data_IF_146146969811
#
_entry.id   IF_146146969811
#
_cell.length_a   1.000
_cell.length_b   1.000
_cell.length_c   1.000
_cell.angle_alpha   90.00
_cell.angle_beta   90.00
_cell.angle_gamma   90.00
#
_symmetry.space_group_name_H-M   'P 1'
#
loop_
_entity.id
_entity.type
_entity.pdbx_description
1 polymer ?
#
# COMPACT_ATOMS: atom_id res chain seq x y z
N UNK A 1 1.69 7.97 -14.59
CA UNK A 1 2.53 6.85 -14.30
C UNK A 1 3.83 6.67 -14.35
N UNK A 2 4.89 7.04 -14.98
CA UNK A 2 5.99 7.33 -14.86
C UNK A 2 7.01 7.60 -13.56
N UNK A 3 6.30 8.82 -13.33
CA UNK A 3 6.32 9.64 -11.93
C UNK A 3 6.30 8.76 -10.45
N UNK A 4 5.16 7.56 -10.73
CA UNK A 4 4.67 6.65 -9.04
C UNK A 4 5.48 5.71 -9.75
N UNK A 5 5.96 5.17 -11.17
CA UNK A 5 6.84 3.93 -10.64
C UNK A 5 8.58 4.69 -10.14
N UNK A 6 9.01 6.21 -10.50
CA UNK A 6 10.34 6.33 -10.11
C UNK A 6 10.08 6.94 -8.52
N UNK A 7 9.11 7.13 -8.28
CA UNK A 7 9.19 7.07 -6.18
C UNK A 7 9.00 5.73 -6.07
N UNK A 8 8.85 4.33 -6.58
CA UNK A 8 9.31 3.10 -5.96
C UNK A 8 10.50 3.06 -5.23
N UNK A 9 11.53 3.61 -6.17
CA UNK A 9 13.16 3.57 -5.90
C UNK A 9 13.65 4.43 -5.13
N UNK A 10 12.87 5.44 -4.35
CA UNK A 10 13.29 6.20 -3.49
C UNK A 10 12.46 7.10 -2.40
N UNK A 11 11.15 6.47 -2.39
CA UNK A 11 10.31 6.71 -1.55
C UNK A 11 10.73 6.68 0.18
N UNK A 12 10.28 6.98 0.72
CA UNK A 12 10.41 6.57 2.29
C UNK A 12 9.39 7.13 3.32
N UNK A 13 9.05 6.48 4.18
CA UNK A 13 8.16 6.63 5.47
C UNK A 13 8.60 8.20 6.45
N UNK A 14 8.05 8.92 6.14
CA UNK A 14 8.25 10.35 6.79
C UNK A 14 7.31 10.26 8.40
N UNK A 15 8.31 10.25 9.33
CA UNK A 15 7.74 10.83 10.89
C UNK A 15 8.36 11.98 11.71
N UNK A 16 8.78 12.51 11.04
CA UNK A 16 9.47 14.33 11.18
C UNK A 16 8.32 15.16 10.01
N UNK A 17 7.48 15.88 10.20
CA UNK A 17 6.76 16.96 9.59
C UNK A 17 7.18 17.97 9.65
N UNK A 18 7.08 19.25 9.07
CA UNK A 18 6.82 20.22 9.17
C UNK A 18 5.16 20.84 9.34
N UNK A 19 4.44 21.02 10.47
CA UNK A 19 3.18 21.06 10.76
C UNK A 19 3.10 22.37 10.19
N UNK A 20 3.08 22.59 9.22
CA UNK A 20 2.42 24.52 8.63
C UNK A 20 1.97 23.43 7.17
N UNK A 21 0.14 23.54 7.49
CA UNK A 21 -0.69 23.39 6.34
C UNK A 21 0.28 23.58 5.22
N UNK A 22 -0.47 22.58 3.83
CA UNK A 22 -0.12 22.74 2.58
C UNK A 22 -1.34 23.83 2.33
N UNK A 23 -0.91 24.44 1.20
CA UNK A 23 -1.86 25.62 0.52
C UNK A 23 -2.84 24.95 -0.29
N UNK A 24 -4.30 25.93 -0.30
CA UNK A 24 -5.49 24.88 -0.63
C UNK A 24 -5.19 24.40 -2.37
N UNK A 25 -4.25 25.06 -2.82
CA UNK A 25 -4.57 24.38 -4.12
C UNK A 25 -3.58 23.80 -4.73
N UNK A 26 -2.56 23.26 -3.41
CA UNK A 26 -1.87 21.89 -3.59
C UNK A 26 -2.26 20.84 -2.94
N UNK A 27 -3.69 21.08 -1.71
CA UNK A 27 -4.48 20.11 -1.61
C UNK A 27 -5.69 20.21 -2.09
N UNK A 28 -5.80 20.82 -3.21
CA UNK A 28 -7.05 20.27 -4.10
C UNK A 28 -6.58 19.74 -5.18
N UNK A 29 -5.07 19.87 -5.68
CA UNK A 29 -4.35 19.48 -6.77
C UNK A 29 -4.22 17.61 -6.22
N UNK A 30 -3.92 17.21 -4.94
CA UNK A 30 -4.15 16.27 -3.85
C UNK A 30 -5.18 15.37 -3.99
N UNK A 31 -6.71 16.04 -4.05
CA UNK A 31 -7.92 15.67 -3.95
C UNK A 31 -8.60 15.29 -5.16
N UNK A 32 -7.71 16.13 -6.28
CA UNK A 32 -7.85 15.34 -7.74
C UNK A 32 -7.66 14.15 -8.11
N UNK A 33 -6.23 14.31 -7.56
CA UNK A 33 -5.60 13.12 -7.84
C UNK A 33 -6.29 11.92 -6.71
N UNK A 34 -6.76 11.66 -5.82
CA UNK A 34 -7.04 10.58 -4.77
C UNK A 34 -8.38 10.07 -5.40
N UNK A 35 -9.38 10.87 -6.14
CA UNK A 35 -10.50 10.52 -7.12
C UNK A 35 -10.08 10.43 -8.20
N UNK A 36 -8.98 10.22 -8.64
CA UNK A 36 -8.59 9.51 -9.75
C UNK A 36 -7.88 8.17 -9.65
N UNK A 37 -7.40 7.54 -8.20
CA UNK A 37 -6.80 6.45 -8.33
C UNK A 37 -7.58 5.53 -8.26
N UNK A 38 -6.80 4.35 -9.40
CA UNK A 38 -7.29 2.82 -10.18
C UNK A 38 -7.63 1.80 -8.90
N UNK A 39 -8.89 1.29 -8.46
CA UNK A 39 -9.00 0.21 -7.40
C UNK A 39 -8.35 -0.69 -7.65
N UNK A 40 -8.18 -1.98 -7.03
CA UNK A 40 -7.80 -3.25 -7.35
C UNK A 40 -8.99 -3.78 -7.91
N UNK A 41 -10.26 -3.35 -7.22
CA UNK A 41 -11.71 -4.67 -7.15
C UNK A 41 -12.38 -2.86 -7.47
N UNK A 42 -13.17 -2.92 -8.74
CA UNK A 42 -13.88 -1.99 -8.64
C UNK A 42 -15.32 -1.78 -8.35
N UNK A 43 -15.46 -3.16 -7.74
CA UNK A 43 -16.99 -3.08 -7.04
C UNK A 43 -17.35 -2.96 -5.90
N UNK A 44 -15.86 -2.74 -4.79
CA UNK A 44 -16.08 -2.16 -3.77
C UNK A 44 -15.97 -0.72 -3.08
N UNK A 45 -16.86 -0.12 -2.94
CA UNK A 45 -17.07 1.39 -2.90
C UNK A 45 -16.01 1.54 -1.51
N UNK A 46 -15.51 2.40 -1.69
CA UNK A 46 -14.58 3.43 -1.13
C UNK A 46 -14.60 4.56 -0.82
N UNK A 47 -14.08 5.46 0.22
CA UNK A 47 -14.48 6.42 0.42
C UNK A 47 -12.80 7.34 1.00
N UNK A 48 -13.32 8.57 0.83
CA UNK A 48 -11.91 9.12 1.31
C UNK A 48 -12.21 10.27 2.25
N UNK A 49 -11.40 10.59 3.58
CA UNK A 49 -11.69 11.68 4.01
C UNK A 49 -10.53 12.39 4.45
N UNK A 50 -10.23 13.81 4.49
CA UNK A 50 -9.24 14.82 4.82
C UNK A 50 -9.66 15.28 5.91
N UNK A 51 -8.29 15.01 7.04
CA UNK A 51 -8.26 15.63 8.54
C UNK A 51 -7.38 16.07 8.96
N UNK A 52 -7.39 16.55 9.90
CA UNK A 52 -6.09 17.11 10.48
C UNK A 52 -5.29 16.90 11.85
N UNK A 53 -4.41 17.44 12.40
CA UNK A 53 -3.59 16.62 13.41
C UNK A 53 -4.85 16.83 14.27
N UNK A 54 -5.51 17.72 14.54
CA UNK A 54 -6.78 17.79 15.72
C UNK A 54 -7.62 16.66 16.06
N UNK A 55 -7.98 15.75 14.49
CA UNK A 55 -8.82 14.82 14.65
C UNK A 55 -8.26 13.85 14.58
N UNK A 56 -7.21 13.49 14.82
CA UNK A 56 -6.40 12.15 15.21
C UNK A 56 -6.09 11.76 16.36
N UNK A 57 -6.29 10.30 16.95
CA UNK A 57 -5.40 9.70 17.98
C UNK A 57 -5.06 8.87 17.54
N UNK A 58 -3.20 9.12 17.92
CA UNK A 58 -2.04 8.14 17.23
C UNK A 58 -1.15 8.27 18.46
N UNK A 59 -1.02 6.68 18.40
CA UNK A 59 -0.52 6.00 19.41
C UNK A 59 1.15 6.35 19.37
N UNK A 60 2.14 6.46 18.25
CA UNK A 60 3.23 6.16 17.63
C UNK A 60 3.63 7.98 17.48
N UNK A 61 4.52 8.29 17.59
CA UNK A 61 4.78 10.07 17.91
C UNK A 61 5.16 10.96 16.31
N UNK A 62 4.32 10.33 15.65
CA UNK A 62 3.69 10.89 14.01
C UNK A 62 2.87 12.00 13.93
N UNK A 63 3.27 12.99 14.02
CA UNK A 63 2.50 14.26 13.89
C UNK A 63 2.68 14.78 12.24
N UNK A 64 1.42 15.27 11.31
CA UNK A 64 1.39 15.33 10.56
C UNK A 64 0.39 16.54 10.38
N UNK A 65 0.37 17.68 9.28
CA UNK A 65 -0.54 18.88 9.19
C UNK A 65 -1.82 18.05 8.44
N UNK A 66 -1.65 17.03 7.80
CA UNK A 66 -2.94 16.62 6.90
C UNK A 66 -2.66 14.87 6.79
N UNK A 67 -4.07 14.22 6.68
CA UNK A 67 -3.99 13.14 6.77
C UNK A 67 -5.12 12.60 5.82
N UNK A 68 -5.30 11.24 5.21
CA UNK A 68 -6.43 10.87 4.84
C UNK A 68 -6.79 9.63 5.76
N UNK A 69 -7.80 9.61 5.46
CA UNK A 69 -9.04 8.02 6.56
C UNK A 69 -9.37 7.10 5.03
N UNK A 70 -9.39 6.37 4.48
CA UNK A 70 -9.53 5.64 3.92
C UNK A 70 -10.91 4.72 4.77
N UNK A 71 -11.98 4.90 3.81
CA UNK A 71 -13.67 4.04 4.42
C UNK A 71 -13.24 3.01 2.74
N UNK A 72 -14.42 1.65 3.46
CA UNK A 72 -14.47 0.80 3.00
C UNK A 72 -15.82 -0.44 3.22
N UNK A 73 -16.63 -0.39 2.25
CA UNK A 73 -17.77 -1.56 2.22
C UNK A 73 -16.62 -2.90 3.08
N UNK A 74 -17.30 -4.05 3.84
CA UNK A 74 -16.56 -5.17 3.95
C UNK A 74 -17.11 -5.59 2.65
N UNK A 75 -16.32 -6.58 1.68
CA UNK A 75 -16.15 -7.40 1.32
C UNK A 75 -15.34 -8.16 1.20
N UNK A 76 -14.97 -9.83 0.37
CA UNK A 76 -13.75 -10.24 -0.02
C UNK A 76 -12.70 -9.12 -0.47
N UNK A 77 -11.62 -9.59 -0.51
CA UNK A 77 -10.32 -8.58 -0.87
C UNK A 77 -10.22 -7.06 -0.29
N UNK A 78 -11.10 -6.08 0.68
CA UNK A 78 -10.72 -5.23 0.16
C UNK A 78 -10.36 -4.47 1.01
N UNK A 79 -9.46 -5.50 2.24
CA UNK A 79 -8.14 -4.90 2.59
C UNK A 79 -6.85 -4.76 1.21
N UNK A 80 -7.04 -5.40 0.54
CA UNK A 80 -6.03 -5.53 -0.29
C UNK A 80 -6.32 -4.54 -1.25
N UNK A 81 -7.68 -4.13 -1.52
CA UNK A 81 -8.13 -2.97 -2.60
C UNK A 81 -7.90 -1.59 -1.85
N UNK A 82 -7.64 -1.37 -0.58
CA UNK A 82 -7.18 -0.21 0.12
C UNK A 82 -5.69 -0.26 -0.03
N UNK A 83 -4.94 -1.61 0.31
CA UNK A 83 -3.66 -1.20 0.39
C UNK A 83 -3.61 -0.77 -1.03
N UNK A 84 -3.91 -1.45 -2.47
CA UNK A 84 -3.42 -0.67 -3.12
C UNK A 84 -3.59 0.53 -3.73
N UNK A 85 -4.66 0.90 -3.52
CA UNK A 85 -5.53 2.02 -3.55
C UNK A 85 -4.53 3.32 -2.73
N UNK A 86 -4.54 3.16 -1.48
CA UNK A 86 -3.71 4.06 -0.81
C UNK A 86 -1.82 4.25 -0.68
N UNK A 87 -1.64 3.53 -1.76
CA UNK A 87 -0.05 3.29 -1.94
C UNK A 87 -0.03 3.92 -3.25
N UNK A 88 -0.95 3.97 -4.48
CA UNK A 88 -0.95 5.21 -4.90
C UNK A 88 -1.01 6.30 -5.35
N UNK A 89 -1.54 6.89 -3.79
CA UNK A 89 -1.19 7.82 -3.11
C UNK A 89 -0.18 8.40 -2.86
N UNK A 90 0.26 7.38 -1.37
CA UNK A 90 1.97 7.51 -0.88
C UNK A 90 2.96 7.68 -1.93
N UNK A 91 3.18 6.99 -3.42
CA UNK A 91 3.91 7.05 -4.70
C UNK A 91 3.90 8.52 -4.83
N UNK A 92 2.28 9.00 -5.30
CA UNK A 92 2.20 10.27 -5.54
C UNK A 92 2.34 11.48 -5.02
N UNK A 93 2.44 11.39 -3.31
CA UNK A 93 3.05 12.05 -2.83
C UNK A 93 4.13 12.46 -2.63
N UNK A 94 5.25 11.21 -2.38
CA UNK A 94 6.38 10.93 -3.23
C UNK A 94 6.84 11.53 -4.51
N UNK A 95 6.29 11.36 -5.25
CA UNK A 95 6.63 11.86 -6.33
C UNK A 95 6.32 13.53 -7.02
N UNK A 96 6.21 13.75 -5.75
CA UNK A 96 5.12 15.66 -6.07
C UNK A 96 5.81 16.37 -5.13
N UNK A 97 7.16 15.57 -3.96
CA UNK A 97 7.96 16.05 -3.16
C UNK A 97 7.27 16.44 -1.75
N UNK A 98 6.52 15.53 -1.11
CA UNK A 98 5.96 15.69 0.00
C UNK A 98 5.90 13.79 0.38
N UNK A 99 6.35 14.14 1.88
CA UNK A 99 6.95 12.98 2.77
C UNK A 99 4.59 12.95 3.40
N UNK A 100 4.91 11.29 3.69
CA UNK A 100 3.93 10.57 4.09
C UNK A 100 3.92 9.38 4.96
N UNK A 101 3.37 8.73 5.77
CA UNK A 101 3.72 7.67 6.35
C UNK A 101 2.34 6.86 6.77
N UNK A 102 2.30 6.02 6.53
CA UNK A 102 1.31 4.99 7.11
C UNK A 102 1.24 4.41 7.97
N UNK A 103 -0.09 4.70 9.16
CA UNK A 103 -0.57 5.10 10.50
C UNK A 103 -1.52 4.04 10.61
N UNK A 104 -1.25 2.42 10.92
CA UNK A 104 -1.82 1.36 11.08
C UNK A 104 -2.52 0.88 12.22
N UNK A 105 -2.02 2.13 13.78
CA UNK A 105 -2.63 2.20 15.00
C UNK A 105 -3.58 3.29 15.00
N UNK A 106 -3.01 4.50 13.98
CA UNK A 106 -3.87 5.48 14.49
C UNK A 106 -5.57 5.35 14.23
N UNK A 107 -6.10 6.28 14.81
CA UNK A 107 -7.60 6.25 14.66
C UNK A 107 -8.14 7.29 14.48
N UNK A 108 -8.64 7.93 13.64
CA UNK A 108 -10.00 9.07 13.77
C UNK A 108 -10.56 9.62 15.10
N UNK A 109 -10.99 10.78 16.10
CA UNK A 109 -10.99 11.10 17.19
C UNK A 109 -12.84 10.91 16.58
N UNK A 110 -13.52 11.53 18.10
CA UNK A 110 -14.81 11.20 18.53
C UNK A 110 -15.49 12.42 17.48
N UNK A 111 -14.79 13.50 16.98
CA UNK A 111 -15.34 14.60 15.92
C UNK A 111 -15.53 13.75 14.45
N UNK A 112 -14.76 12.91 14.22
CA UNK A 112 -14.79 12.31 12.74
C UNK A 112 -15.53 10.73 12.92
N UNK A 113 -16.53 11.03 11.73
CA UNK A 113 -17.12 9.69 11.52
C UNK A 113 -16.30 8.61 11.76
N UNK A 114 -16.55 6.98 12.03
CA UNK A 114 -15.92 6.10 12.15
C UNK A 114 -16.42 5.28 10.76
N UNK A 115 -17.53 5.86 10.56
CA UNK A 115 -18.22 5.49 9.17
C UNK A 115 -19.09 6.18 8.07
N UNK A 116 -18.72 6.21 6.96
CA UNK A 116 -19.67 7.38 5.89
C UNK A 116 -20.00 6.14 4.89
N UNK A 117 -21.58 6.62 4.90
CA UNK A 117 -22.46 5.88 3.77
C UNK A 117 -22.13 4.14 3.68
N UNK A 118 -22.37 3.45 4.95
CA UNK A 118 -21.67 2.00 5.59
C UNK A 118 -20.76 1.73 5.10
N UNK A 119 -19.99 2.78 5.10
CA UNK A 119 -17.60 2.04 4.77
C UNK A 119 -17.66 2.09 5.83
N UNK A 120 -17.29 1.00 6.58
CA UNK A 120 -15.95 1.47 7.41
C UNK A 120 -14.40 2.02 7.67
N UNK A 121 -14.16 2.57 8.54
CA UNK A 121 -12.38 3.59 8.66
C UNK A 121 -11.51 2.23 8.52
N UNK A 122 -10.57 2.00 7.26
CA UNK A 122 -9.72 1.15 7.35
C UNK A 122 -8.45 1.57 8.26
N UNK A 123 -8.34 2.52 7.59
CA UNK A 123 -6.34 3.21 8.08
C UNK A 123 -6.40 4.06 7.39
N UNK A 124 -5.31 4.86 7.89
CA UNK A 124 -4.46 6.19 7.70
C UNK A 124 -3.58 6.68 7.38
N UNK A 125 -3.51 7.47 6.25
CA UNK A 125 -1.97 7.84 5.89
C UNK A 125 -1.43 9.67 6.34
N UNK A 126 -0.81 9.59 6.82
CA UNK A 126 -0.23 11.40 7.21
C UNK A 126 0.70 11.77 6.28
N UNK A 127 0.84 13.05 5.85
CA UNK A 127 0.83 13.82 4.67
C UNK A 127 1.11 15.14 5.12
N UNK A 128 2.16 15.70 4.59
CA UNK A 128 2.84 17.28 4.46
C UNK A 128 4.07 17.16 3.56
N UNK A 129 4.65 18.94 4.15
CA UNK A 129 6.47 18.18 3.99
C UNK A 129 6.81 18.09 5.13
N UNK A 130 7.84 17.15 4.46
CA UNK A 130 8.75 15.98 5.30
C UNK A 130 10.16 17.14 5.93
N UNK A 131 10.71 17.33 7.45
CA UNK A 131 11.07 17.77 8.30
C UNK A 131 12.34 17.35 8.52
N UNK A 132 12.59 15.91 7.61
CA UNK A 132 13.86 14.88 7.87
C UNK A 132 13.93 14.80 6.01
N UNK A 133 15.43 14.23 5.44
CA UNK A 133 15.41 13.65 4.60
C UNK A 133 14.09 13.01 3.95
N UNK A 134 13.95 13.41 2.61
CA UNK A 134 12.61 12.90 1.99
C UNK A 134 12.85 12.21 1.51
N UNK A 135 13.81 11.67 1.34
CA UNK A 135 14.48 10.20 -0.42
C UNK A 135 15.26 9.57 0.33
N UNK A 136 15.48 8.16 0.04
CA UNK A 136 16.78 7.35 0.11
C UNK A 136 17.60 7.95 -1.16
N UNK A 137 18.71 7.59 -0.72
CA UNK A 137 19.66 7.66 -2.07
C UNK A 137 20.17 6.65 -2.78
N UNK A 138 20.04 5.81 -2.15
CA UNK A 138 20.27 4.70 -2.94
C UNK A 138 19.50 3.28 -2.23
N UNK A 139 19.00 1.98 -3.45
CA UNK A 139 18.20 1.12 -3.03
C UNK A 139 18.66 0.27 -1.70
N UNK A 140 20.01 0.21 -1.31
CA UNK A 140 20.37 -0.63 -0.18
C UNK A 140 19.89 -0.09 1.01
N UNK A 141 19.69 0.86 1.03
CA UNK A 141 18.65 2.19 2.42
C UNK A 141 17.52 1.49 2.69
N UNK A 142 16.41 0.53 1.70
CA UNK A 142 15.54 -0.11 1.46
C UNK A 142 15.29 -0.94 3.30
N UNK A 143 16.24 -2.04 3.38
CA UNK A 143 16.62 -3.03 4.46
C UNK A 143 15.68 -3.85 3.99
N UNK A 144 15.41 -4.68 2.50
CA UNK A 144 14.20 -5.67 2.65
C UNK A 144 14.94 -6.76 1.92
N UNK A 145 14.15 -8.08 2.11
CA UNK A 145 14.35 -8.62 1.66
C UNK A 145 15.25 -9.24 0.35
N UNK A 146 15.74 -10.34 0.29
CA UNK A 146 16.19 -10.55 -1.13
C UNK A 146 15.19 -10.75 -1.78
N UNK A 147 15.39 -11.29 -3.27
CA UNK A 147 14.21 -11.88 -4.32
C UNK A 147 14.07 -12.91 -3.64
N UNK A 148 15.34 -14.20 -3.19
CA UNK A 148 14.78 -15.42 -3.29
C UNK A 148 13.95 -15.75 -1.33
N UNK A 149 14.14 -14.70 -0.69
CA UNK A 149 12.79 -14.76 0.62
C UNK A 149 11.59 -14.57 -0.17
N UNK A 150 11.67 -13.81 -1.24
CA UNK A 150 10.27 -13.45 -1.21
C UNK A 150 9.56 -14.13 -2.55
N UNK A 151 10.50 -14.99 -3.13
CA UNK A 151 9.62 -15.83 -3.98
C UNK A 151 10.40 -16.60 -4.92
N UNK A 152 9.88 -17.50 -5.26
CA UNK A 152 10.55 -18.10 -6.74
C UNK A 152 10.13 -18.46 -7.92
N UNK A 153 9.21 -17.18 -8.41
CA UNK A 153 9.32 -16.81 -9.62
C UNK A 153 9.97 -16.39 -10.55
N UNK A 154 9.67 -17.31 -11.49
CA UNK A 154 10.84 -17.51 -13.02
C UNK A 154 10.55 -16.40 -13.73
N UNK A 155 11.83 -15.45 -14.73
CA UNK A 155 11.67 -14.69 -15.73
C UNK A 155 10.83 -13.37 -15.48
N UNK A 156 10.70 -12.83 -13.98
CA UNK A 156 9.88 -11.65 -13.68
C UNK A 156 11.10 -10.95 -12.52
N UNK A 157 12.26 -10.87 -12.62
CA UNK A 157 12.87 -10.44 -11.52
C UNK A 157 13.02 -9.15 -11.63
N UNK A 158 12.70 -8.39 -12.63
CA UNK A 158 12.65 -7.05 -13.20
C UNK A 158 11.36 -6.66 -12.48
N UNK A 159 10.45 -6.91 -12.47
CA UNK A 159 9.40 -7.03 -11.51
C UNK A 159 9.12 -6.87 -10.22
N UNK A 160 9.73 -7.90 -10.04
CA UNK A 160 9.72 -8.45 -8.54
C UNK A 160 10.95 -7.43 -7.94
N UNK A 161 12.39 -6.59 -8.19
CA UNK A 161 12.82 -5.80 -7.83
C UNK A 161 11.92 -4.53 -7.64
N UNK A 162 10.68 -4.14 -7.99
CA UNK A 162 10.25 -2.97 -7.43
C UNK A 162 9.17 -3.55 -6.56
N UNK A 163 8.23 -4.90 -6.61
CA UNK A 163 7.67 -5.41 -5.39
C UNK A 163 8.53 -5.35 -4.16
N UNK A 164 9.45 -5.71 -4.19
CA UNK A 164 10.01 -5.91 -3.14
C UNK A 164 10.30 -4.44 -2.52
N UNK A 165 10.38 -3.59 -3.13
CA UNK A 165 10.35 -2.42 -2.34
C UNK A 165 9.02 -1.78 -1.78
N UNK A 166 8.20 -2.11 -1.89
CA UNK A 166 6.97 -2.13 -1.03
C UNK A 166 7.07 -1.94 0.36
N UNK A 167 6.50 -0.93 0.83
CA UNK A 167 6.40 -0.55 2.02
C UNK A 167 5.68 -1.76 2.96
N UNK A 168 5.90 -2.43 4.03
CA UNK A 168 4.79 -3.32 4.80
C UNK A 168 4.79 -3.04 6.47
N UNK A 169 3.88 -3.14 7.04
CA UNK A 169 3.86 -2.93 8.20
C UNK A 169 4.95 -3.91 9.29
N UNK A 170 5.60 -2.73 10.10
CA UNK A 170 7.01 -3.50 10.69
C UNK A 170 7.79 -3.88 9.82
N UNK A 171 7.84 -3.52 8.63
CA UNK A 171 9.05 -4.09 8.06
C UNK A 171 8.77 -5.43 7.73
N UNK A 172 7.41 -6.03 7.56
CA UNK A 172 7.74 -7.82 7.58
C UNK A 172 7.81 -8.31 6.50
N UNK A 173 6.87 -7.43 5.31
CA UNK A 173 6.78 -7.78 4.04
C UNK A 173 6.65 -9.32 3.83
N UNK A 174 4.75 -9.49 4.37
CA UNK A 174 4.56 -11.02 4.15
C UNK A 174 4.16 -11.53 3.03
N UNK A 175 4.58 -11.29 1.77
CA UNK A 175 4.02 -11.48 0.85
C UNK A 175 5.39 -12.63 0.05
N UNK A 176 4.82 -13.77 -0.41
CA UNK A 176 5.52 -14.94 -1.32
C UNK A 176 4.93 -14.61 -2.42
N UNK A 177 6.02 -15.08 -3.66
CA UNK A 177 5.41 -14.95 -5.07
C UNK A 177 6.03 -16.00 -5.61
N UNK A 178 4.93 -16.82 -6.50
CA UNK A 178 5.59 -18.46 -6.90
C UNK A 178 5.05 -18.20 -8.67
N UNK A 179 5.48 -18.58 -9.75
CA UNK A 179 4.66 -19.18 -10.92
C UNK A 179 6.30 -18.49 -11.89
N UNK A 180 5.54 -18.03 -12.82
CA UNK A 180 5.99 -17.45 -13.96
C UNK A 180 5.67 -16.16 -14.60
N UNK A 181 6.08 -15.90 -15.86
CA UNK A 181 5.74 -14.41 -16.57
C UNK A 181 4.24 -14.80 -17.26
N UNK A 182 4.25 -16.00 -17.48
CA UNK A 182 2.60 -16.03 -17.73
C UNK A 182 1.46 -15.82 -16.40
N UNK A 183 2.08 -16.72 -15.72
CA UNK A 183 0.77 -16.40 -14.29
C UNK A 183 1.71 -16.52 -13.36
N UNK A 184 1.75 -15.61 -12.30
CA UNK A 184 1.81 -15.97 -10.76
C UNK A 184 1.35 -15.95 -10.10
N UNK A 185 1.24 -16.53 -8.84
CA UNK A 185 0.54 -16.60 -7.22
C UNK A 185 1.38 -15.42 -6.35
N UNK A 186 0.28 -14.68 -5.86
CA UNK A 186 0.72 -13.93 -4.63
C UNK A 186 0.35 -14.74 -3.35
N UNK A 187 1.35 -15.22 -2.73
CA UNK A 187 0.33 -15.61 -1.36
C UNK A 187 0.91 -14.68 -0.05
N UNK A 188 0.63 -14.80 1.14
CA UNK A 188 1.26 -14.14 2.29
C UNK A 188 1.39 -15.43 3.36
N UNK A 189 2.41 -14.96 4.81
CA UNK A 189 2.89 -15.84 5.60
C UNK A 189 1.65 -16.06 6.25
N UNK A 190 1.22 -17.68 6.17
CA UNK A 190 0.49 -18.07 7.46
C UNK A 190 0.21 -17.56 8.74
N UNK A 191 -0.18 -17.14 9.42
CA UNK A 191 -0.23 -16.20 10.62
C UNK A 191 -0.82 -17.60 12.15
N UNK A 192 -0.37 -17.71 13.14
CA UNK A 192 -1.26 -18.43 13.99
C UNK A 192 -2.04 -17.78 14.74
N UNK A 193 -2.91 -18.49 15.38
CA UNK A 193 -3.99 -17.53 15.88
C UNK A 193 -3.82 -16.33 16.52
N UNK A 194 -2.73 -15.96 17.40
CA UNK A 194 -2.47 -14.63 18.00
C UNK A 194 -2.11 -14.03 17.63
N UNK A 195 -0.88 -14.21 16.42
CA UNK A 195 -0.40 -13.36 15.72
C UNK A 195 -1.64 -12.79 14.29
N UNK A 196 -2.65 -13.96 14.19
CA UNK A 196 -3.57 -13.37 13.14
C UNK A 196 -4.35 -12.25 14.22
N UNK A 197 -4.87 -12.16 15.47
CA UNK A 197 -5.75 -11.01 15.93
C UNK A 197 -4.93 -9.50 15.76
N UNK A 198 -3.62 -9.42 15.75
CA UNK A 198 -2.94 -8.32 15.29
C UNK A 198 -2.69 -7.95 14.23
N UNK A 199 -2.17 -8.59 13.34
CA UNK A 199 -1.08 -9.15 11.58
C UNK A 199 -2.68 -8.80 11.15
N UNK A 200 -3.26 -9.77 10.78
CA UNK A 200 -4.18 -10.09 9.52
C UNK A 200 -4.65 -9.02 8.68
N UNK A 201 -5.31 -8.23 9.58
CA UNK A 201 -5.80 -7.20 8.91
C UNK A 201 -4.30 -6.38 7.63
N UNK A 202 -3.34 -5.99 9.21
CA UNK A 202 -2.15 -5.13 8.23
C UNK A 202 -1.27 -6.13 7.62
N UNK A 203 -1.76 -7.25 7.49
CA UNK A 203 -0.49 -8.24 6.27
C UNK A 203 -1.45 -8.40 5.05
N UNK A 204 -2.78 -8.38 4.95
CA UNK A 204 -3.48 -8.31 3.71
C UNK A 204 -3.45 -6.81 3.24
N UNK A 205 -3.19 -5.55 3.82
CA UNK A 205 -3.03 -4.61 3.38
C UNK A 205 -1.82 -4.18 2.98
N UNK A 206 -0.72 -4.64 3.56
CA UNK A 206 0.52 -5.24 2.38
C UNK A 206 0.75 -5.52 1.68
N UNK A 207 0.03 -6.78 1.32
CA UNK A 207 -0.13 -7.37 -0.20
C UNK A 207 -0.87 -6.91 -1.44
N UNK A 208 -2.19 -5.68 -0.63
CA UNK A 208 -2.05 -5.01 -1.78
C UNK A 208 -1.24 -3.86 -2.01
N UNK A 209 -0.31 -3.70 -1.06
CA UNK A 209 0.80 -2.49 -1.55
C UNK A 209 1.57 -3.10 -2.45
N UNK A 210 2.42 -4.34 -2.57
CA UNK A 210 2.77 -5.16 -3.21
C UNK A 210 2.44 -5.22 -4.65
N UNK A 211 1.20 -5.61 -4.57
CA UNK A 211 0.63 -5.79 -5.96
C UNK A 211 -0.06 -4.31 -6.87
N UNK A 212 0.17 -3.19 -6.04
CA UNK A 212 0.37 -1.59 -6.33
C UNK A 212 1.73 -1.63 -7.27
N UNK A 213 2.96 -2.24 -6.71
CA UNK A 213 3.78 -2.12 -6.94
C UNK A 213 4.19 -3.04 -8.53
N UNK A 214 3.47 -4.30 -8.33
CA UNK A 214 3.47 -5.21 -9.26
C UNK A 214 2.87 -4.29 -10.41
N UNK A 215 1.75 -3.80 -10.07
CA UNK A 215 1.12 -3.21 -11.36
C UNK A 215 1.63 -1.93 -12.01
N UNK A 216 2.33 -1.16 -11.24
CA UNK A 216 3.05 0.00 -11.73
C UNK A 216 4.19 -0.22 -12.71
N UNK A 217 5.16 -1.62 -12.23
CA UNK A 217 6.04 -2.31 -12.89
C UNK A 217 5.97 -2.89 -14.04
N UNK A 218 4.54 -3.51 -14.34
CA UNK A 218 4.29 -3.93 -15.16
C UNK A 218 3.77 -3.00 -16.10
N UNK A 219 3.12 -2.11 -15.88
CA UNK A 219 2.64 -0.79 -16.91
C UNK A 219 3.86 0.06 -17.43
N UNK A 220 5.02 0.07 -16.46
CA UNK A 220 6.21 0.37 -17.21
C UNK A 220 7.07 -0.32 -19.14
N UNK A 221 6.50 -2.03 -18.19
CA UNK A 221 7.03 -2.88 -19.88
C UNK A 221 6.24 -2.94 -21.02
N UNK A 222 4.85 -1.95 -20.57
CA UNK A 222 4.09 -1.96 -21.92
C UNK A 222 2.53 -2.92 -21.25
N UNK A 223 3.04 -3.90 -20.11
CA UNK A 223 2.59 -4.85 -20.37
C UNK A 223 0.53 -4.79 -19.04
N UNK A 224 0.19 -5.07 -19.01
CA UNK A 224 -1.37 -4.68 -18.41
C UNK A 224 -1.39 -6.39 -17.33
N UNK A 225 -1.11 -5.54 -16.18
CA UNK A 225 -1.23 -6.79 -14.69
C UNK A 225 -3.00 -6.88 -14.72
N UNK A 226 -3.78 -8.35 -14.72
CA UNK A 226 -4.65 -8.46 -14.61
C UNK A 226 -4.49 -9.30 -13.07
N UNK A 227 -5.26 -9.07 -12.06
CA UNK A 227 -4.98 -9.93 -10.57
C UNK A 227 -6.70 -10.62 -10.92
N UNK A 228 -6.54 -11.97 -10.35
CA UNK A 228 -7.57 -13.23 -10.41
C UNK A 228 -7.52 -13.40 -9.36
N UNK A 229 -8.40 -14.24 -8.80
CA UNK A 229 -8.63 -14.86 -7.47
C UNK A 229 -9.16 -16.22 -7.88
N UNK A 230 -8.51 -17.07 -8.02
CA UNK A 230 -8.77 -18.33 -8.77
C UNK A 230 -8.15 -19.65 -7.41
N UNK A 231 -9.47 -19.95 -7.06
CA UNK A 231 -8.85 -21.09 -5.84
C UNK A 231 -8.09 -22.13 -6.62
N UNK A 232 -8.13 -22.56 -8.38
CA UNK A 232 -7.54 -23.65 -8.33
C UNK A 232 -6.04 -23.73 -8.10
N UNK A 233 -5.67 -22.02 -8.36
CA UNK A 233 -4.34 -21.57 -7.74
C UNK A 233 -3.48 -22.38 -6.33
N UNK A 234 -4.93 -22.26 -5.46
CA UNK A 234 -4.31 -22.45 -3.90
C UNK A 234 -3.34 -23.52 -3.48
N UNK A 235 -3.25 -24.94 -4.30
CA UNK A 235 -2.79 -25.85 -4.29
C UNK A 235 -0.95 -25.32 -4.51
N UNK A 236 -0.70 -24.50 -5.60
CA UNK A 236 0.98 -23.74 -6.18
C UNK A 236 1.21 -23.20 -5.01
N UNK A 237 0.64 -22.94 -3.85
CA UNK A 237 1.45 -21.99 -2.86
C UNK A 237 2.28 -22.84 -1.57
N UNK A 238 3.50 -22.41 -1.22
CA UNK A 238 4.45 -22.92 -0.93
C UNK A 238 3.72 -23.53 0.91
N UNK A 239 4.12 -24.23 1.36
CA UNK A 239 3.75 -25.09 3.21
C UNK A 239 4.18 -23.83 3.97
N UNK A 240 3.49 -22.95 4.75
CA UNK A 240 3.64 -21.63 5.76
C UNK A 240 3.13 -20.46 5.02
N UNK A 241 2.51 -20.27 3.45
CA UNK A 241 1.82 -19.16 3.28
C UNK A 241 0.38 -19.87 3.00
N UNK A 242 -0.50 -18.68 2.43
CA UNK A 242 -1.49 -18.99 1.90
C UNK A 242 -2.18 -18.15 0.98
N UNK A 243 -2.77 -18.74 0.03
CA UNK A 243 -3.20 -17.91 -1.06
C UNK A 243 -3.84 -16.41 -0.79
N UNK A 244 -2.99 -15.66 -1.96
CA UNK A 244 -3.82 -13.88 -1.89
C UNK A 244 -4.58 -13.59 -3.47
N UNK A 245 -4.02 -14.21 -4.35
CA UNK A 245 -4.30 -14.03 -5.75
C UNK A 245 -3.37 -14.41 -6.69
N UNK A 246 -4.11 -14.20 -7.82
CA UNK A 246 -2.99 -14.52 -9.31
C UNK A 246 -2.60 -13.49 -10.01
N UNK A 247 -1.41 -12.79 -10.75
CA UNK A 247 -1.64 -12.35 -11.70
C UNK A 247 -1.22 -13.02 -12.98
N UNK A 248 -1.77 -12.17 -13.98
CA UNK A 248 -1.43 -12.51 -15.52
C UNK A 248 -1.17 -11.35 -16.22
N UNK A 249 -0.15 -11.42 -17.02
CA UNK A 249 0.58 -10.44 -18.10
C UNK A 249 0.50 -10.97 -19.63
N UNK A 250 -0.95 -10.39 -20.01
CA UNK A 250 -0.93 -10.73 -21.54
C UNK A 250 -0.37 -9.75 -22.18
#
# INVERSE_FOLDING_TARGET
MDNLYNAIFHRKSIRKFDITPLSSDILSEIKQYVNSVKPLEANIETAFSFITTEDVKNLLPVKAPHYFCIYSKRAEHYLMNVGFMLQQIDLYLSARGFGSCWLGMARPTNKVPTQIDGMDFVIMLAFGKSAETLYRSDVSEFKRKSLDEMGNAVGVQDLLNAVRLAPSATNSQPWFITGDAQRMQISRVKLGPIKALVYDKMNQIDVGIAMCHLYLSAMMKGKEARFLYDKGDEHKVPKGYEYMASVVLP
#
